data_IF_770796040276
#
_entry.id   IF_770796040276
#
_cell.length_a   1.000
_cell.length_b   1.000
_cell.length_c   1.000
_cell.angle_alpha   90.00
_cell.angle_beta   90.00
_cell.angle_gamma   90.00
#
_symmetry.space_group_name_H-M   'P 1'
#
loop_
_entity.id
_entity.type
_entity.pdbx_description
1 polymer ?
#
# COMPACT_ATOMS: atom_id res chain seq x y z
N UNK A 1 -13.31 -10.56 17.09
CA UNK A 1 -13.13 -9.24 17.40
C UNK A 1 -11.80 -8.71 16.91
N UNK A 2 -12.48 -7.94 16.00
CA UNK A 2 -11.07 -7.36 14.79
C UNK A 2 -10.66 -6.03 15.57
N UNK A 3 -9.18 -6.06 15.41
CA UNK A 3 -8.60 -4.59 15.86
C UNK A 3 -9.44 -3.23 16.05
N UNK A 4 -10.14 -3.03 14.49
CA UNK A 4 -11.46 -2.07 14.65
C UNK A 4 -12.54 -2.02 15.62
N UNK A 5 -12.70 -3.07 16.61
CA UNK A 5 -14.07 -2.89 17.09
C UNK A 5 -13.63 -2.16 18.56
N UNK A 6 -12.23 -1.98 18.46
CA UNK A 6 -12.02 -1.20 20.15
C UNK A 6 -12.04 0.08 19.88
N UNK A 7 -12.37 0.32 18.87
CA UNK A 7 -11.42 2.33 18.22
C UNK A 7 -13.01 2.92 17.58
N UNK A 8 -13.18 2.06 16.96
CA UNK A 8 -14.97 2.84 15.75
C UNK A 8 -16.12 1.71 16.27
N UNK A 9 -17.43 2.33 16.36
CA UNK A 9 -18.69 2.35 16.35
C UNK A 9 -18.91 1.46 15.22
N UNK A 10 -19.81 0.46 14.84
CA UNK A 10 -20.12 -0.37 13.60
C UNK A 10 -20.84 0.76 12.98
N UNK A 11 -21.39 2.02 12.79
CA UNK A 11 -22.04 2.81 11.93
C UNK A 11 -20.66 3.20 11.18
N UNK A 12 -19.31 3.62 12.13
CA UNK A 12 -18.09 4.40 11.58
C UNK A 12 -17.62 3.44 10.72
N UNK A 13 -17.81 1.99 11.08
CA UNK A 13 -16.99 1.44 10.20
C UNK A 13 -17.46 1.03 8.72
N UNK A 14 -19.00 1.06 8.67
CA UNK A 14 -19.44 1.69 7.60
C UNK A 14 -19.05 2.42 6.79
N UNK A 15 -19.16 3.74 7.58
CA UNK A 15 -19.14 5.05 6.81
C UNK A 15 -18.02 4.82 6.14
N UNK A 16 -16.65 4.27 6.29
CA UNK A 16 -15.51 4.47 6.22
C UNK A 16 -15.24 3.53 4.76
N UNK A 17 -15.56 2.06 5.67
CA UNK A 17 -15.68 1.44 4.19
C UNK A 17 -16.82 2.17 2.91
N UNK A 18 -17.87 2.49 2.96
CA UNK A 18 -18.44 3.22 2.13
C UNK A 18 -17.69 4.18 1.25
N UNK A 19 -16.96 5.05 2.17
CA UNK A 19 -15.70 6.17 1.59
C UNK A 19 -14.79 5.24 0.84
N UNK A 20 -13.85 4.41 1.05
CA UNK A 20 -12.50 3.67 0.32
C UNK A 20 -13.60 3.36 -0.63
N UNK A 21 -14.62 2.96 -0.98
CA UNK A 21 -15.55 1.89 -2.19
C UNK A 21 -15.95 3.17 -3.28
N UNK A 22 -16.56 4.23 -2.75
CA UNK A 22 -16.56 5.30 -3.41
C UNK A 22 -15.00 5.84 -4.26
N UNK A 23 -14.18 6.10 -3.05
CA UNK A 23 -12.94 6.69 -3.80
C UNK A 23 -12.43 5.28 -4.77
N UNK A 24 -12.42 4.24 -4.54
CA UNK A 24 -11.79 3.50 -5.16
C UNK A 24 -12.65 3.21 -6.93
N UNK A 25 -13.82 3.18 -6.57
CA UNK A 25 -14.85 3.29 -7.75
C UNK A 25 -14.59 4.98 -8.64
N UNK A 26 -14.18 5.86 -8.35
CA UNK A 26 -14.11 6.84 -9.02
C UNK A 26 -12.61 6.70 -9.36
N UNK A 27 -11.37 6.12 -8.60
CA UNK A 27 -10.42 6.07 -9.09
C UNK A 27 -10.10 4.99 -10.71
N UNK A 28 -11.21 4.36 -10.88
CA UNK A 28 -11.15 3.02 -11.56
C UNK A 28 -12.07 4.01 -12.96
N UNK A 29 -13.36 5.02 -12.79
CA UNK A 29 -13.65 5.49 -13.56
C UNK A 29 -12.79 6.32 -14.39
N UNK A 30 -12.28 6.67 -13.52
CA UNK A 30 -10.83 7.99 -13.89
C UNK A 30 -10.20 7.36 -15.31
N UNK A 31 -9.42 5.87 -14.58
CA UNK A 31 -8.84 5.26 -15.68
C UNK A 31 -9.47 5.02 -16.55
N UNK A 32 -10.42 4.40 -16.43
CA UNK A 32 -11.39 3.76 -17.94
C UNK A 32 -11.57 5.28 -18.65
N UNK A 33 -11.50 6.21 -18.14
CA UNK A 33 -11.64 7.23 -19.17
C UNK A 33 -10.82 7.89 -19.95
N UNK A 34 -8.92 7.04 -19.66
CA UNK A 34 -8.00 7.28 -20.09
C UNK A 34 -7.92 6.37 -21.36
N UNK A 35 -8.84 5.35 -21.01
CA UNK A 35 -8.54 4.30 -22.47
C UNK A 35 -8.06 2.52 -21.43
N UNK A 36 -8.22 3.04 -20.91
CA UNK A 36 -7.48 1.25 -19.62
C UNK A 36 -8.90 0.67 -20.78
N UNK A 37 -8.64 -0.68 -19.78
CA UNK A 37 -9.50 -1.59 -19.51
C UNK A 37 -10.05 -1.97 -18.48
N UNK A 38 -10.80 -2.08 -17.60
CA UNK A 38 -11.56 -2.33 -16.78
C UNK A 38 -10.31 -2.88 -15.86
N UNK A 39 -9.70 -4.02 -15.71
CA UNK A 39 -8.74 -4.75 -15.26
C UNK A 39 -7.38 -3.79 -15.06
N UNK A 40 -6.74 -3.27 -15.94
CA UNK A 40 -5.97 -2.59 -15.82
C UNK A 40 -6.23 -0.95 -15.07
N UNK A 41 -7.51 -0.68 -15.39
CA UNK A 41 -8.06 0.76 -14.40
C UNK A 41 -7.76 0.33 -12.71
N UNK A 42 -8.65 -0.93 -13.11
CA UNK A 42 -8.51 -1.50 -11.62
C UNK A 42 -6.75 -1.50 -10.48
N UNK A 43 -6.08 -2.20 -11.81
CA UNK A 43 -4.62 -1.97 -11.20
C UNK A 43 -4.14 -0.41 -10.88
N UNK A 44 -4.22 0.11 -11.50
CA UNK A 44 -4.04 1.54 -11.28
C UNK A 44 -4.81 2.12 -10.13
N UNK A 45 -5.96 1.83 -10.26
CA UNK A 45 -7.01 2.40 -9.02
C UNK A 45 -6.56 2.07 -7.84
N UNK A 46 -5.44 1.15 -7.57
CA UNK A 46 -4.61 0.23 -6.06
C UNK A 46 -3.56 0.86 -6.29
N UNK A 47 -2.77 1.94 -6.86
CA UNK A 47 -2.14 1.97 -7.23
C UNK A 47 -0.90 1.70 -8.27
N UNK A 48 -1.37 1.32 -9.23
CA UNK A 48 -0.41 0.21 -10.52
C UNK A 48 -0.16 -1.27 -9.84
N UNK A 49 1.16 -1.54 -10.45
CA UNK A 49 1.84 -2.66 -10.62
C UNK A 49 2.15 -3.12 -9.21
N UNK A 50 1.62 -3.48 -8.80
CA UNK A 50 1.78 -3.81 -7.09
C UNK A 50 3.61 -4.65 -6.70
N UNK A 51 3.42 -5.81 -8.01
CA UNK A 51 4.82 -6.65 -8.29
C UNK A 51 5.94 -5.80 -8.36
N UNK A 52 5.90 -4.92 -9.51
CA UNK A 52 6.83 -4.06 -10.16
C UNK A 52 7.62 -3.21 -8.95
N UNK A 53 6.70 -2.05 -8.59
CA UNK A 53 6.61 -1.36 -7.64
C UNK A 53 7.54 -1.72 -6.56
N UNK A 54 7.15 -2.59 -5.95
CA UNK A 54 7.74 -3.01 -4.56
C UNK A 54 9.21 -3.42 -5.20
N UNK A 55 9.34 -3.97 -6.00
CA UNK A 55 10.89 -4.49 -6.21
C UNK A 55 11.43 -3.32 -6.81
N UNK A 56 11.23 -2.18 -7.22
CA UNK A 56 11.72 -0.84 -7.67
C UNK A 56 12.07 -0.33 -6.72
N UNK A 57 11.58 -0.21 -5.78
CA UNK A 57 11.59 0.71 -4.50
C UNK A 57 12.42 -0.32 -3.39
N UNK A 58 12.01 -1.49 -3.17
CA UNK A 58 13.31 -2.31 -2.50
C UNK A 58 14.95 -1.85 -3.43
N UNK A 59 14.66 -2.18 -4.67
CA UNK A 59 16.12 -2.45 -5.12
C UNK A 59 16.81 -0.92 -4.90
N UNK A 60 15.84 -0.03 -4.85
CA UNK A 60 16.07 1.72 -4.78
C UNK A 60 16.88 2.09 -3.47
N UNK A 61 16.26 1.22 -2.31
CA UNK A 61 16.32 1.54 -1.13
C UNK A 61 18.28 0.47 -0.89
N UNK A 62 18.60 -0.72 -1.38
CA UNK A 62 19.74 -1.51 -1.49
C UNK A 62 20.56 -0.74 -2.21
N UNK A 63 20.60 -0.08 -3.30
CA UNK A 63 20.99 1.07 -3.99
C UNK A 63 21.89 2.16 -3.45
N UNK A 64 21.11 3.00 -2.56
CA UNK A 64 21.28 3.40 -2.01
C UNK A 64 22.45 2.93 -0.19
N UNK A 65 22.28 1.90 -0.22
CA UNK A 65 22.77 1.38 0.81
C UNK A 65 22.23 0.54 1.50
N UNK A 66 21.30 0.44 1.90
CA UNK A 66 20.09 0.07 3.26
C UNK A 66 20.61 -1.43 2.80
N UNK A 67 20.85 -2.11 4.48
CA UNK A 67 21.62 -2.83 4.67
C UNK A 67 20.70 -4.14 5.27
N UNK A 68 19.40 -3.90 5.58
CA UNK A 68 18.05 -4.33 6.63
C UNK A 68 18.22 -4.24 8.42
N UNK A 69 19.49 -3.52 8.66
CA UNK A 69 19.79 -3.11 10.26
C UNK A 69 19.17 -1.78 10.49
N UNK A 70 18.59 -0.87 9.56
CA UNK A 70 18.32 0.40 9.46
C UNK A 70 16.46 0.50 10.16
N UNK A 71 16.36 1.60 10.94
CA UNK A 71 14.80 1.34 10.87
C UNK A 71 14.72 2.84 10.15
N UNK A 72 13.50 2.10 8.80
CA UNK A 72 13.15 2.18 7.73
C UNK A 72 11.36 2.96 8.00
N UNK A 73 11.09 4.02 7.68
CA UNK A 73 9.60 4.55 7.58
C UNK A 73 9.07 4.79 6.07
N UNK A 74 8.61 4.05 5.72
CA UNK A 74 7.47 4.46 4.68
C UNK A 74 5.88 5.09 4.70
N UNK A 75 5.95 6.28 4.15
CA UNK A 75 5.25 7.10 4.73
C UNK A 75 4.21 6.99 2.85
N UNK A 76 2.62 6.59 3.08
CA UNK A 76 2.01 6.33 2.12
C UNK A 76 2.23 5.12 1.47
N UNK A 77 2.57 3.93 2.27
CA UNK A 77 2.89 2.49 2.07
C UNK A 77 1.83 1.41 1.41
N UNK A 78 0.38 2.12 1.44
CA UNK A 78 -1.03 1.37 0.28
C UNK A 78 -0.78 0.32 0.90
N UNK A 79 -0.87 -0.63 0.22
CA UNK A 79 -1.41 -2.13 0.08
C UNK A 79 -0.14 -2.80 0.96
N UNK A 80 1.27 -1.99 1.18
CA UNK A 80 2.85 -2.36 1.59
C UNK A 80 3.53 -3.16 0.75
N UNK A 81 3.48 -2.50 -0.45
CA UNK A 81 4.08 -3.25 -1.24
C UNK A 81 5.59 -3.72 -1.21
N UNK A 82 6.35 -2.72 -1.37
CA UNK A 82 7.71 -2.44 -0.29
C UNK A 82 7.56 -3.03 0.84
N UNK A 83 6.71 -2.93 1.94
CA UNK A 83 7.36 -3.80 3.20
C UNK A 83 7.13 -5.25 2.70
N UNK A 84 6.37 -6.44 1.73
CA UNK A 84 6.61 -7.31 1.62
C UNK A 84 8.03 -7.60 0.87
N UNK A 85 8.26 -6.91 0.18
CA UNK A 85 9.51 -6.92 -0.60
C UNK A 85 10.98 -6.74 0.77
N UNK A 86 10.88 -5.91 1.39
CA UNK A 86 11.47 -5.99 2.55
C UNK A 86 11.69 -6.34 3.70
N UNK A 87 10.60 -7.21 4.07
CA UNK A 87 10.45 -8.19 4.97
C UNK A 87 11.63 -9.10 5.34
N UNK A 88 11.35 -10.09 3.77
CA UNK A 88 12.78 -10.73 4.01
C UNK A 88 14.37 -10.75 4.70
N UNK A 89 14.46 -8.77 4.27
CA UNK A 89 15.97 -8.53 4.48
C UNK A 89 16.14 -8.05 5.32
N UNK A 90 15.01 -7.42 6.39
CA UNK A 90 15.21 -6.80 7.91
C UNK A 90 16.02 -7.84 8.47
N UNK A 91 16.83 -7.35 8.81
CA UNK A 91 18.13 -7.64 9.81
C UNK A 91 17.59 -7.62 11.53
N UNK A 92 18.62 -8.44 12.40
CA UNK A 92 18.23 -7.96 14.02
C UNK A 92 18.81 -6.36 14.33
N UNK A 93 18.09 -5.73 14.85
CA UNK A 93 18.10 -4.04 15.18
C UNK A 93 17.67 -3.71 14.34
N UNK A 94 17.12 -3.61 13.08
CA UNK A 94 16.49 -3.19 11.88
C UNK A 94 14.46 -3.26 12.21
N UNK A 95 14.17 -2.40 11.63
CA UNK A 95 12.26 -2.12 11.82
C UNK A 95 12.04 -1.65 10.44
N UNK A 96 11.03 -1.64 10.30
CA UNK A 96 10.07 -1.20 9.50
C UNK A 96 8.67 -0.47 9.95
N UNK A 97 8.59 0.43 10.05
CA UNK A 97 7.20 1.39 10.10
C UNK A 97 6.46 1.61 8.49
N UNK A 98 5.33 1.45 8.23
CA UNK A 98 4.09 1.90 7.33
C UNK A 98 3.15 2.44 7.59
N UNK A 99 2.97 3.65 7.46
CA UNK A 99 1.92 4.99 7.27
C UNK A 99 1.46 5.04 6.05
N UNK A 100 0.01 4.87 6.67
CA UNK A 100 -1.03 5.15 5.35
C UNK A 100 -2.29 6.18 5.68
#
# INVERSE_FOLDING_TARGET
>A
MGFLDRFLKPSEEKQLGDFYGNLYDGLIEFHENQGLSEEDARKQAIGGDYETFGHIERDALLAIGYTGEEFLVDLGCGSGRLARKLAPLIKEGGAYLGLD
#
